data_IF_176854794182
#
_entry.id   IF_176854794182
#
_cell.length_a   1.000
_cell.length_b   1.000
_cell.length_c   1.000
_cell.angle_alpha   90.00
_cell.angle_beta   90.00
_cell.angle_gamma   90.00
#
_symmetry.space_group_name_H-M   'P 1'
#
loop_
_entity.id
_entity.type
_entity.pdbx_description
1 polymer ?
#
# COMPACT_ATOMS: atom_id res chain seq x y z
N UNK A 1 5.26 27.07 26.26
CA UNK A 1 4.18 27.94 26.50
C UNK A 1 3.42 28.55 25.45
N UNK A 2 4.09 28.78 24.54
CA UNK A 2 4.22 29.90 23.27
C UNK A 2 2.71 29.07 23.01
N UNK A 3 3.33 27.83 22.11
CA UNK A 3 2.25 26.71 21.54
C UNK A 3 0.80 26.12 22.05
N UNK A 4 1.06 26.53 23.55
CA UNK A 4 -0.42 26.36 24.16
C UNK A 4 -1.31 27.77 24.01
N UNK A 5 -0.45 29.01 23.93
CA UNK A 5 -1.72 30.31 22.98
C UNK A 5 -1.57 30.28 22.11
N UNK A 6 -0.78 29.75 21.05
CA UNK A 6 -1.33 29.52 18.92
C UNK A 6 -2.34 28.93 19.46
N UNK A 7 -2.20 27.70 19.98
CA UNK A 7 -3.65 26.47 19.98
C UNK A 7 -4.74 27.42 20.65
N UNK A 8 -4.58 27.80 21.31
CA UNK A 8 -5.81 28.42 21.60
C UNK A 8 -6.36 29.88 21.50
N UNK A 9 -5.95 30.48 20.80
CA UNK A 9 -5.99 31.78 20.05
C UNK A 9 -6.53 30.95 18.61
N UNK A 10 -6.17 29.86 18.21
CA UNK A 10 -6.52 29.04 16.81
C UNK A 10 -8.14 28.59 17.19
N UNK A 11 -8.18 27.91 18.19
CA UNK A 11 -9.66 27.02 18.48
C UNK A 11 -10.63 28.45 18.65
N UNK A 12 -10.10 29.56 19.81
CA UNK A 12 -10.90 30.37 19.71
C UNK A 12 -11.37 30.84 18.20
N UNK A 13 -10.32 30.48 17.43
CA UNK A 13 -11.04 31.38 15.83
C UNK A 13 -11.56 30.68 15.25
N UNK A 14 -11.41 29.50 15.27
CA UNK A 14 -12.20 27.95 14.84
C UNK A 14 -13.41 28.08 15.28
N UNK A 15 -13.91 28.43 16.76
CA UNK A 15 -15.25 28.44 17.33
C UNK A 15 -16.14 29.21 16.74
N UNK A 16 -15.62 30.66 16.06
CA UNK A 16 -16.04 31.75 15.83
C UNK A 16 -16.63 31.23 14.26
N UNK A 17 -15.47 31.48 13.78
CA UNK A 17 -16.21 30.93 12.37
C UNK A 17 -16.83 29.64 12.38
N UNK A 18 -18.20 29.44 11.04
CA UNK A 18 -18.96 28.75 10.74
C UNK A 18 -18.59 27.44 10.86
N UNK A 19 -19.33 26.14 11.05
CA UNK A 19 -19.13 24.93 11.44
C UNK A 19 -18.83 24.65 9.74
N UNK A 20 -20.00 24.59 9.13
CA UNK A 20 -20.17 25.05 7.34
C UNK A 20 -18.29 25.44 6.71
N UNK A 21 -17.49 26.18 7.08
CA UNK A 21 -16.48 26.25 7.13
C UNK A 21 -15.23 25.31 6.94
N UNK A 22 -15.56 24.64 8.44
CA UNK A 22 -14.62 23.74 9.03
C UNK A 22 -14.77 22.39 8.30
N UNK A 23 -16.10 21.99 8.16
CA UNK A 23 -16.50 20.88 7.46
C UNK A 23 -16.09 20.79 5.94
N UNK A 24 -16.40 21.93 5.45
CA UNK A 24 -15.95 22.17 3.94
C UNK A 24 -14.27 21.55 4.17
N UNK A 25 -13.62 22.15 4.78
CA UNK A 25 -11.99 21.96 4.90
C UNK A 25 -11.54 20.31 5.12
N UNK A 26 -12.35 19.86 6.11
CA UNK A 26 -12.08 18.75 6.34
C UNK A 26 -12.74 17.34 4.64
N UNK A 27 -14.13 18.02 4.64
CA UNK A 27 -14.22 16.99 2.96
C UNK A 27 -12.77 17.28 1.85
N UNK A 28 -12.61 18.08 1.88
CA UNK A 28 -11.18 18.39 0.76
C UNK A 28 -10.40 17.81 1.49
N UNK A 29 -9.57 17.49 2.51
CA UNK A 29 -8.71 16.94 3.50
C UNK A 29 -9.28 15.14 2.86
N UNK A 30 -10.27 14.49 3.39
CA UNK A 30 -10.75 13.32 3.13
C UNK A 30 -10.40 13.27 1.62
N UNK A 31 -10.93 13.89 0.14
CA UNK A 31 -11.29 13.95 -0.81
C UNK A 31 -9.90 13.58 -1.25
N UNK A 32 -8.58 14.43 -1.01
CA UNK A 32 -7.39 14.52 -1.24
C UNK A 32 -7.02 13.45 -0.99
N UNK A 33 -6.84 12.82 0.49
CA UNK A 33 -6.12 11.37 0.64
C UNK A 33 -7.29 10.16 -0.14
N UNK A 34 -8.25 10.39 -0.58
CA UNK A 34 -8.75 9.11 -1.48
C UNK A 34 -8.32 9.46 -2.96
N UNK A 35 -8.35 10.55 -3.20
CA UNK A 35 -7.83 10.86 -4.56
C UNK A 35 -6.43 10.43 -5.09
N UNK A 36 -5.02 10.83 -3.63
CA UNK A 36 -3.81 10.35 -3.76
C UNK A 36 -3.85 8.60 -3.67
N UNK A 37 -4.73 8.12 -3.19
CA UNK A 37 -4.60 6.30 -3.11
C UNK A 37 -5.33 5.88 -4.23
N UNK A 38 -6.31 6.37 -4.86
CA UNK A 38 -7.18 6.20 -6.42
C UNK A 38 -6.30 5.59 -7.22
N UNK A 39 -5.62 6.78 -7.31
CA UNK A 39 -4.16 7.46 -8.28
C UNK A 39 -2.74 6.42 -8.22
N UNK A 40 -2.85 6.00 -6.73
CA UNK A 40 -1.78 4.91 -6.72
C UNK A 40 -2.04 3.82 -7.17
N UNK A 41 -3.18 3.45 -6.83
CA UNK A 41 -4.16 1.56 -6.83
C UNK A 41 -4.43 1.91 -8.28
N UNK A 42 -4.28 2.60 -9.20
CA UNK A 42 -4.58 3.00 -10.69
C UNK A 42 -2.95 2.34 -11.10
N UNK A 43 -2.05 3.03 -10.70
CA UNK A 43 -0.99 3.03 -11.10
C UNK A 43 -0.23 1.39 -10.92
N UNK A 44 -0.35 1.17 -9.59
CA UNK A 44 0.01 -0.50 -9.75
C UNK A 44 -1.06 -1.04 -9.77
N UNK A 45 -2.26 -1.18 -10.83
CA UNK A 45 -2.86 -2.81 -11.29
C UNK A 45 -2.20 -3.31 -11.63
N UNK A 46 -1.08 -2.71 -12.82
CA UNK A 46 -0.78 -3.78 -13.75
C UNK A 46 0.14 -4.67 -12.85
N UNK A 47 1.17 -4.41 -12.33
CA UNK A 47 1.66 -5.68 -11.20
C UNK A 47 0.98 -5.94 -10.54
N UNK A 48 0.32 -5.32 -9.96
CA UNK A 48 -0.88 -6.31 -8.62
C UNK A 48 -1.28 -7.32 -9.43
N UNK A 49 -2.28 -7.20 -10.49
CA UNK A 49 -2.63 -8.23 -11.13
C UNK A 49 -1.90 -9.16 -11.54
N UNK A 50 -0.85 -8.77 -12.14
CA UNK A 50 0.29 -10.09 -12.81
C UNK A 50 0.70 -10.97 -11.04
N UNK A 51 1.00 -10.55 -10.30
CA UNK A 51 1.26 -11.17 -9.08
C UNK A 51 0.27 -11.64 -8.47
N UNK A 52 -1.12 -11.27 -8.68
CA UNK A 52 -2.16 -12.03 -8.48
C UNK A 52 -2.75 -13.42 -9.15
N UNK A 53 -2.08 -13.41 -10.50
CA UNK A 53 -2.52 -14.22 -11.06
C UNK A 53 -1.48 -15.76 -11.20
N UNK A 54 -0.47 -14.91 -10.76
CA UNK A 54 0.87 -15.87 -10.48
C UNK A 54 0.29 -17.01 -9.28
N UNK A 55 -0.27 -15.96 -7.72
CA UNK A 55 -0.22 -16.55 -6.76
C UNK A 55 -1.70 -17.76 -7.04
N UNK A 56 -2.04 -17.07 -7.64
CA UNK A 56 -3.81 -17.93 -7.78
C UNK A 56 -3.22 -18.97 -9.12
N UNK A 57 -2.69 -19.18 -9.59
CA UNK A 57 -1.88 -20.82 -10.63
C UNK A 57 -1.10 -21.50 -9.90
N UNK A 58 -0.17 -21.12 -8.35
CA UNK A 58 0.72 -21.73 -8.25
C UNK A 58 -0.31 -22.24 -7.01
N UNK A 59 -1.61 -21.57 -6.29
CA UNK A 59 -2.23 -22.18 -5.53
C UNK A 59 -2.95 -23.11 -6.50
N UNK A 60 -3.82 -22.89 -7.37
CA UNK A 60 -4.59 -23.92 -8.28
C UNK A 60 -3.94 -25.01 -8.62
N UNK A 61 -2.70 -24.91 -8.26
CA UNK A 61 -1.65 -26.24 -8.35
C UNK A 61 -1.32 -27.12 -7.44
N UNK A 62 -1.80 -26.83 -6.17
CA UNK A 62 -1.54 -27.18 -4.77
C UNK A 62 -0.18 -26.97 -4.32
N UNK A 63 1.12 -26.18 -5.21
CA UNK A 63 2.34 -25.52 -4.65
C UNK A 63 2.08 -24.31 -3.51
N UNK A 64 3.24 -24.52 -2.86
CA UNK A 64 3.38 -23.23 -2.04
C UNK A 64 3.49 -22.01 -2.37
N UNK A 65 2.89 -20.99 -2.72
CA UNK A 65 3.07 -19.87 -3.84
C UNK A 65 4.20 -19.21 -2.99
N UNK A 66 5.04 -19.46 -4.37
CA UNK A 66 6.31 -18.66 -3.92
C UNK A 66 6.27 -17.07 -5.32
N UNK A 67 6.34 -15.97 -4.46
CA UNK A 67 6.53 -14.74 -5.27
C UNK A 67 7.65 -14.93 -6.16
N UNK A 68 7.81 -14.30 -7.23
CA UNK A 68 9.31 -14.44 -8.40
C UNK A 68 9.01 -13.03 -9.05
N UNK A 69 9.54 -12.17 -8.36
CA UNK A 69 8.93 -11.03 -9.62
C UNK A 69 10.16 -10.64 -10.81
N UNK A 70 11.04 -11.38 -10.99
CA UNK A 70 12.04 -11.47 -12.11
C UNK A 70 10.93 -12.23 -13.33
N UNK A 71 10.22 -13.15 -12.85
CA UNK A 71 9.12 -14.69 -13.79
C UNK A 71 8.04 -13.44 -14.64
N UNK A 72 8.16 -12.47 -13.54
CA UNK A 72 6.64 -12.03 -13.80
C UNK A 72 6.65 -10.30 -14.83
N UNK A 73 7.76 -9.89 -14.80
CA UNK A 73 8.89 -8.59 -15.10
C UNK A 73 8.54 -7.35 -14.37
N UNK A 74 8.23 -7.46 -13.50
CA UNK A 74 8.09 -6.74 -12.37
C UNK A 74 9.19 -5.84 -11.35
N UNK A 75 9.78 -4.93 -12.14
CA UNK A 75 10.88 -4.07 -11.97
C UNK A 75 10.91 -3.79 -10.30
N UNK A 76 11.67 -3.33 -9.57
CA UNK A 76 11.94 -2.11 -8.51
C UNK A 76 11.56 -3.46 -7.44
N UNK A 77 11.81 -4.79 -7.13
CA UNK A 77 11.05 -5.69 -6.17
C UNK A 77 12.72 -6.42 -5.93
N UNK A 78 13.53 -5.59 -5.10
CA UNK A 78 14.74 -6.15 -4.61
C UNK A 78 14.57 -6.92 -3.84
N UNK A 79 13.68 -6.03 -3.09
CA UNK A 79 13.63 -7.41 -1.54
C UNK A 79 12.58 -8.43 -1.56
N UNK A 80 11.87 -8.50 -2.77
CA UNK A 80 10.86 -9.86 -2.73
C UNK A 80 11.72 -10.75 -4.04
N UNK A 81 12.95 -10.05 -4.47
CA UNK A 81 13.93 -11.36 -5.49
C UNK A 81 14.91 -11.72 -4.06
N UNK A 82 15.26 -11.39 -2.76
CA UNK A 82 16.15 -12.41 -1.79
C UNK A 82 15.13 -12.63 -0.90
N UNK A 83 13.92 -12.79 -1.28
CA UNK A 83 12.74 -13.21 -0.30
C UNK A 83 12.26 -14.54 -1.82
N UNK A 84 12.35 -14.37 -2.38
CA UNK A 84 11.56 -15.41 -3.35
C UNK A 84 12.44 -16.47 -3.71
N UNK A 85 14.28 -16.25 -3.38
CA UNK A 85 15.23 -17.33 -4.21
C UNK A 85 15.29 -18.11 -2.71
N UNK A 86 15.16 -17.38 -1.18
CA UNK A 86 15.15 -18.45 0.12
C UNK A 86 14.30 -19.32 -0.06
N UNK A 87 12.58 -19.07 -0.16
CA UNK A 87 11.55 -19.61 -0.14
C UNK A 87 12.23 -20.82 -1.41
N UNK A 88 12.69 -20.26 -2.44
CA UNK A 88 12.75 -21.43 -3.85
C UNK A 88 13.38 -22.74 -3.22
N UNK A 89 14.89 -21.92 -2.33
CA UNK A 89 16.01 -23.14 -1.97
C UNK A 89 15.49 -24.01 -0.62
N UNK A 90 14.14 -23.65 0.34
CA UNK A 90 13.75 -24.48 1.27
C UNK A 90 13.16 -25.97 0.63
N UNK A 91 11.84 -25.08 -0.72
CA UNK A 91 11.42 -26.31 -1.63
C UNK A 91 12.43 -27.13 -2.08
N UNK A 92 13.20 -26.84 -2.89
CA UNK A 92 14.21 -27.87 -3.28
C UNK A 92 15.12 -29.01 -2.46
N UNK A 93 15.26 -28.25 -1.01
CA UNK A 93 16.03 -28.82 0.33
C UNK A 93 14.78 -30.34 0.73
N UNK A 94 13.35 -29.68 0.72
CA UNK A 94 12.56 -31.01 0.88
C UNK A 94 12.24 -31.75 -0.11
N UNK A 95 12.10 -31.35 -1.27
CA UNK A 95 12.28 -32.37 -2.18
C UNK A 95 13.14 -33.53 -2.03
N UNK A 96 14.30 -33.23 -1.30
CA UNK A 96 15.51 -34.18 -1.78
C UNK A 96 15.72 -35.74 -0.89
N UNK A 97 14.85 -34.81 0.13
CA UNK A 97 14.79 -35.48 1.57
C UNK A 97 13.87 -36.41 2.00
#
# INVERSE_FOLDING_TARGET
TAMRVVLLASVFYGAVKTAASAWALGDMGVGLMAWLNLVAIILLRKPALKALKDYQQQRKQGLDPVFQPERLGIKNATVWEGVGNEAKGEIEVKDKV
#
